data_IF_097412453360
#
_entry.id   IF_097412453360
#
_cell.length_a   1.000
_cell.length_b   1.000
_cell.length_c   1.000
_cell.angle_alpha   90.00
_cell.angle_beta   90.00
_cell.angle_gamma   90.00
#
_symmetry.space_group_name_H-M   'P 1'
#
loop_
_entity.id
_entity.type
_entity.pdbx_description
1 polymer ?
#
# COMPACT_ATOMS: atom_id res chain seq x y z
N UNK A 1 8.54 -11.59 20.89
CA UNK A 1 8.51 -10.65 20.82
C UNK A 1 7.70 -9.29 19.95
N UNK A 2 7.49 -8.08 20.88
CA UNK A 2 6.36 -7.37 20.36
C UNK A 2 7.00 -6.63 18.96
N UNK A 3 5.96 -6.52 17.94
CA UNK A 3 6.18 -6.32 16.55
C UNK A 3 6.04 -4.34 16.54
N UNK A 4 7.14 -3.73 15.55
CA UNK A 4 6.55 -2.56 16.14
C UNK A 4 5.06 -1.82 15.20
N UNK A 5 4.17 -2.80 15.07
CA UNK A 5 3.20 -2.69 14.56
C UNK A 5 2.21 -2.86 15.65
N UNK A 6 2.70 -3.48 16.47
CA UNK A 6 1.59 -3.83 17.82
C UNK A 6 1.25 -2.45 18.49
N UNK A 7 1.84 -1.44 17.99
CA UNK A 7 1.18 -0.01 18.66
C UNK A 7 0.14 0.52 17.25
N UNK A 8 -0.60 0.08 16.30
CA UNK A 8 -0.98 0.56 15.25
C UNK A 8 -2.66 -0.31 16.32
N UNK A 9 -3.93 0.67 15.62
CA UNK A 9 -5.00 0.07 15.89
C UNK A 9 -5.05 -1.53 15.69
N UNK A 10 -5.75 -2.23 16.33
CA UNK A 10 -6.00 -4.13 15.27
C UNK A 10 -6.67 -3.73 14.01
N UNK A 11 -5.97 -4.52 12.89
CA UNK A 11 -6.05 -4.35 11.79
C UNK A 11 -6.13 -3.43 10.91
N UNK A 12 -5.02 -2.24 11.36
CA UNK A 12 -4.52 -1.20 10.32
C UNK A 12 -3.26 -1.76 10.20
N UNK A 13 -3.40 -2.10 8.89
CA UNK A 13 -2.04 -2.23 8.43
C UNK A 13 -1.14 -0.77 8.11
N UNK A 14 0.19 -0.52 8.53
CA UNK A 14 1.14 0.18 7.96
C UNK A 14 0.93 0.61 6.62
N UNK A 15 1.50 2.30 6.42
CA UNK A 15 1.22 2.59 5.22
C UNK A 15 2.42 2.57 4.44
N UNK A 16 3.58 2.17 4.94
CA UNK A 16 4.86 1.82 5.01
C UNK A 16 5.38 0.69 5.34
N UNK A 17 5.78 0.02 4.55
CA UNK A 17 7.00 -1.56 5.37
C UNK A 17 8.68 -1.49 5.13
N UNK A 18 8.58 -2.27 6.12
CA UNK A 18 10.31 -2.77 6.13
C UNK A 18 10.46 -3.99 5.39
N UNK A 19 11.64 -4.44 5.11
CA UNK A 19 11.81 -5.79 4.33
C UNK A 19 11.07 -6.78 4.78
N UNK A 20 11.02 -7.07 6.08
CA UNK A 20 10.74 -8.14 6.49
C UNK A 20 9.20 -8.38 6.46
N UNK A 21 8.50 -7.14 6.43
CA UNK A 21 6.92 -7.19 6.62
C UNK A 21 6.46 -6.64 5.31
N UNK A 22 7.32 -6.42 4.00
CA UNK A 22 6.87 -6.73 2.84
C UNK A 22 7.25 -7.80 2.02
N UNK A 23 8.12 -8.43 2.63
CA UNK A 23 7.96 -10.30 2.21
C UNK A 23 7.32 -10.83 2.52
N UNK A 24 6.65 -10.59 3.95
CA UNK A 24 5.69 -11.73 4.21
C UNK A 24 3.79 -11.03 3.58
N UNK A 25 4.13 -9.49 3.48
CA UNK A 25 2.81 -9.62 2.73
C UNK A 25 2.74 -9.64 1.62
N UNK A 26 3.66 -10.74 0.46
CA UNK A 26 3.52 -11.50 -0.65
C UNK A 26 3.72 -12.64 -0.21
N UNK A 27 3.45 -12.99 1.23
CA UNK A 27 3.77 -14.25 1.66
C UNK A 27 4.83 -15.00 0.68
N UNK A 28 5.92 -14.28 0.75
CA UNK A 28 7.81 -14.95 0.52
C UNK A 28 8.74 -14.59 1.57
N UNK A 29 9.71 -15.44 1.46
CA UNK A 29 10.86 -15.15 1.90
C UNK A 29 11.83 -14.02 1.88
N UNK A 30 12.29 -13.36 2.78
CA UNK A 30 12.98 -11.95 2.15
C UNK A 30 14.14 -11.84 1.04
N UNK A 31 14.86 -13.15 0.84
CA UNK A 31 15.53 -13.37 -0.09
C UNK A 31 14.55 -13.55 -1.22
N UNK A 32 13.66 -14.04 -1.27
CA UNK A 32 12.59 -14.17 -2.53
C UNK A 32 12.40 -12.98 -2.80
N UNK A 33 11.45 -11.97 -1.77
CA UNK A 33 11.52 -10.45 -1.91
C UNK A 33 12.64 -9.80 -2.77
N UNK A 34 13.71 -10.12 -2.36
CA UNK A 34 14.77 -9.24 -2.88
C UNK A 34 14.72 -9.46 -3.86
N UNK A 35 15.33 -10.74 -4.99
CA UNK A 35 15.25 -11.36 -5.88
C UNK A 35 13.95 -10.46 -6.91
N UNK A 36 12.92 -10.38 -6.54
CA UNK A 36 11.89 -10.12 -7.14
C UNK A 36 11.46 -8.65 -7.45
N UNK A 37 12.49 -7.47 -6.42
CA UNK A 37 12.63 -6.41 -6.52
C UNK A 37 14.18 -6.10 -7.79
N UNK A 38 14.86 -6.87 -7.52
CA UNK A 38 16.02 -6.86 -8.76
C UNK A 38 15.73 -7.64 -10.04
N UNK A 39 14.43 -7.99 -10.13
CA UNK A 39 13.57 -8.52 -11.46
C UNK A 39 12.80 -7.85 -12.09
N UNK A 40 12.67 -6.15 -11.14
CA UNK A 40 11.79 -5.64 -11.64
C UNK A 40 10.31 -6.06 -11.31
N UNK A 41 9.53 -6.70 -10.55
CA UNK A 41 8.78 -7.23 -10.60
C UNK A 41 8.11 -6.41 -9.52
N UNK A 42 8.46 -6.25 -8.05
CA UNK A 42 8.27 -5.30 -7.13
C UNK A 42 9.19 -3.82 -7.32
N UNK A 43 8.53 -2.75 -7.16
CA UNK A 43 8.92 -1.25 -6.61
C UNK A 43 10.49 -1.52 -5.72
N UNK A 44 11.19 -0.65 -6.52
CA UNK A 44 12.46 -0.66 -5.29
C UNK A 44 12.30 0.12 -4.54
N UNK A 45 12.90 -0.02 -3.21
CA UNK A 45 12.62 0.68 -1.90
C UNK A 45 12.99 2.19 -1.90
N UNK A 46 12.25 3.35 -1.42
CA UNK A 46 12.40 4.42 -1.20
C UNK A 46 13.44 4.44 0.12
N UNK A 47 14.31 5.39 0.08
CA UNK A 47 15.75 5.59 0.96
C UNK A 47 15.48 6.59 1.92
N UNK A 48 15.09 6.39 3.15
CA UNK A 48 15.10 8.02 3.88
C UNK A 48 16.06 7.36 4.88
N UNK A 49 17.08 8.55 4.82
CA UNK A 49 18.51 8.17 5.55
C UNK A 49 19.31 6.76 5.28
N UNK A 50 19.41 6.01 6.45
CA UNK A 50 19.75 4.63 6.30
C UNK A 50 18.80 3.54 6.09
N UNK A 51 17.55 4.00 5.95
CA UNK A 51 16.58 3.00 6.30
C UNK A 51 15.72 2.88 4.89
N UNK A 52 15.70 1.57 4.99
CA UNK A 52 14.85 1.26 2.98
C UNK A 52 13.23 0.92 3.63
N UNK A 53 12.58 1.39 2.59
CA UNK A 53 10.77 1.16 3.32
C UNK A 53 9.87 1.12 1.66
N UNK A 54 9.05 0.50 1.95
CA UNK A 54 8.05 0.50 0.88
C UNK A 54 6.77 0.71 1.25
N UNK A 55 6.57 1.71 -0.16
CA UNK A 55 4.91 2.10 -0.54
C UNK A 55 4.20 0.88 -0.37
N UNK A 56 3.21 0.85 0.34
CA UNK A 56 2.38 -0.58 0.57
C UNK A 56 1.50 -0.26 -0.67
N UNK A 57 0.84 0.89 -0.90
CA UNK A 57 -0.07 1.01 -2.58
C UNK A 57 0.26 0.51 -3.55
N UNK A 58 1.82 0.53 -3.56
CA UNK A 58 2.75 -0.19 -4.91
C UNK A 58 3.13 -1.18 -4.83
N UNK A 59 3.24 -1.54 -3.43
CA UNK A 59 3.23 -3.17 -3.63
C UNK A 59 1.87 -3.59 -3.86
N UNK A 60 0.70 -3.53 -3.60
CA UNK A 60 -0.48 -3.71 -4.05
C UNK A 60 -0.90 -3.97 -5.68
N UNK A 61 -0.36 -2.75 -6.34
CA UNK A 61 -0.53 -2.61 -8.06
C UNK A 61 0.62 -3.24 -8.47
N UNK A 62 2.16 -3.61 -7.97
CA UNK A 62 3.13 -4.33 -8.01
C UNK A 62 2.47 -5.76 -8.54
N UNK A 63 1.74 -6.78 -7.16
CA UNK A 63 0.88 -7.66 -7.37
C UNK A 63 0.02 -7.73 -8.23
N UNK A 64 -1.00 -7.08 -8.42
CA UNK A 64 -2.05 -6.40 -9.36
C UNK A 64 -1.75 -6.93 -10.59
N UNK A 65 -0.66 -5.72 -11.07
CA UNK A 65 0.22 -6.27 -12.33
C UNK A 65 1.10 -7.37 -12.65
N UNK A 66 1.34 -8.42 -11.69
CA UNK A 66 1.81 -9.63 -11.84
C UNK A 66 0.84 -10.65 -11.94
N UNK A 67 0.00 -10.74 -11.22
CA UNK A 67 -1.40 -11.77 -11.59
C UNK A 67 -2.30 -11.34 -12.96
N UNK A 68 -2.43 -10.20 -13.39
CA UNK A 68 -3.52 -9.69 -14.09
C UNK A 68 -4.81 -9.50 -13.53
N UNK A 69 -4.70 -9.22 -12.01
CA UNK A 69 -5.85 -8.72 -11.46
C UNK A 69 -6.08 -7.11 -12.11
N UNK A 70 -7.14 -6.59 -12.38
CA UNK A 70 -7.79 -5.08 -12.40
C UNK A 70 -7.95 -4.56 -10.60
N UNK A 71 -6.90 -3.85 -10.60
CA UNK A 71 -7.53 -3.27 -9.38
C UNK A 71 -8.59 -2.03 -9.66
N UNK A 72 -9.60 -2.91 -9.45
CA UNK A 72 -11.04 -1.91 -9.06
C UNK A 72 -10.43 -0.71 -7.83
N UNK A 73 -10.10 0.15 -8.15
CA UNK A 73 -10.31 0.94 -6.75
C UNK A 73 -11.45 1.81 -7.18
N UNK A 74 -12.76 0.98 -5.85
CA UNK A 74 -13.42 1.61 -5.84
C UNK A 74 -14.09 2.90 -5.80
N UNK A 75 -14.75 3.72 -6.89
CA UNK A 75 -14.66 5.07 -7.33
C UNK A 75 -15.67 5.58 -5.77
N UNK A 76 -15.49 5.43 -4.68
CA UNK A 76 -15.98 7.18 -3.92
C UNK A 76 -15.63 8.03 -4.20
N UNK A 77 -13.66 8.06 -5.29
CA UNK A 77 -13.85 9.20 -5.80
C UNK A 77 -14.60 9.39 -7.27
N UNK A 78 -15.14 8.99 -7.79
CA UNK A 78 -16.72 9.14 -8.82
C UNK A 78 -17.78 9.63 -8.30
N UNK A 79 -17.76 9.37 -7.38
CA UNK A 79 -19.39 9.59 -6.42
C UNK A 79 -19.32 11.53 -6.06
N UNK A 80 -18.10 12.38 -6.45
CA UNK A 80 -18.37 13.37 -5.93
C UNK A 80 -18.87 15.06 -7.01
N UNK A 81 -19.24 13.75 -7.92
CA UNK A 81 -20.46 14.61 -9.24
C UNK A 81 -21.82 14.93 -8.35
N UNK A 82 -21.60 14.34 -7.84
CA UNK A 82 -23.21 14.66 -6.78
C UNK A 82 -23.82 16.28 -6.37
N UNK A 83 -24.29 16.60 -6.69
CA UNK A 83 -24.26 18.31 -6.28
C UNK A 83 -24.59 17.96 -4.39
N UNK A 84 -23.62 17.99 -3.38
CA UNK A 84 -23.44 17.90 -2.11
C UNK A 84 -24.79 18.60 -1.33
N UNK A 85 -25.15 18.10 -0.69
CA UNK A 85 -26.53 18.38 0.18
C UNK A 85 -26.35 19.82 1.24
N UNK A 86 -24.85 20.25 1.40
CA UNK A 86 -24.71 20.79 2.22
C UNK A 86 -24.25 22.69 1.59
N UNK A 87 -24.05 22.52 0.17
CA UNK A 87 -23.92 23.56 -0.59
C UNK A 87 -25.28 24.23 -0.90
N UNK A 88 -26.56 23.39 -0.33
CA UNK A 88 -28.02 24.26 -0.54
C UNK A 88 -28.19 24.84 0.89
N UNK A 89 -27.43 24.69 1.91
CA UNK A 89 -27.53 25.50 3.39
C UNK A 89 -26.76 26.72 3.24
N UNK A 90 -25.58 26.80 2.82
CA UNK A 90 -24.89 27.62 2.79
C UNK A 90 -25.15 28.86 1.68
N UNK A 91 -26.17 29.16 0.82
CA UNK A 91 -26.63 29.97 0.57
C UNK A 91 -27.92 30.97 0.73
N UNK A 92 -27.99 30.94 2.13
CA UNK A 92 -28.87 31.33 2.88
C UNK A 92 -28.96 32.48 3.50
#
# INVERSE_FOLDING_TARGET
>A
MKSRYDHLPPGLLPIVLRRKAASAFFDVSESTFDKMVEQGLIPKPARIGSISIWFRPALVAAAARMTGTELQYSAQAEMQDAPNEWDAIVKK
#
